data_IF_667007951810
#
_entry.id   IF_667007951810
#
_cell.length_a   1.000
_cell.length_b   1.000
_cell.length_c   1.000
_cell.angle_alpha   90.00
_cell.angle_beta   90.00
_cell.angle_gamma   90.00
#
_symmetry.space_group_name_H-M   'P 1'
#
loop_
_entity.id
_entity.type
_entity.pdbx_description
1 polymer ?
#
# COMPACT_ATOMS: atom_id res chain seq x y z
N UNK A 1 9.64 -1.05 8.42
CA UNK A 1 9.69 -0.26 9.74
C UNK A 1 10.53 1.08 9.50
N UNK A 2 10.61 1.91 9.88
CA UNK A 2 11.44 2.95 10.57
C UNK A 2 11.87 2.99 11.43
N UNK A 3 13.14 3.51 12.16
CA UNK A 3 13.35 3.51 13.51
C UNK A 3 14.57 4.63 13.72
N UNK A 4 13.99 5.51 14.82
CA UNK A 4 15.04 6.57 14.83
C UNK A 4 14.91 7.63 13.85
N UNK A 5 16.02 7.98 13.65
CA UNK A 5 16.06 9.43 12.46
C UNK A 5 15.20 8.84 11.55
N UNK A 6 15.52 7.81 11.11
CA UNK A 6 14.48 7.60 9.48
C UNK A 6 12.91 7.43 9.54
N UNK A 7 12.60 7.64 11.14
CA UNK A 7 10.44 7.82 10.98
C UNK A 7 10.69 9.60 10.52
N UNK A 8 11.58 10.31 10.42
CA UNK A 8 12.22 11.84 9.56
C UNK A 8 11.30 11.49 8.15
N UNK A 9 11.62 10.31 7.56
CA UNK A 9 11.30 10.48 6.18
C UNK A 9 10.58 9.27 5.85
N UNK A 10 9.72 9.18 6.95
CA UNK A 10 7.80 8.33 6.57
C UNK A 10 7.71 8.58 4.92
N UNK A 11 6.87 9.66 5.19
CA UNK A 11 5.96 9.99 4.58
C UNK A 11 6.43 10.01 3.14
N UNK A 12 7.49 9.89 2.58
CA UNK A 12 8.45 9.85 1.20
C UNK A 12 8.15 8.42 1.05
N UNK A 13 8.36 7.59 2.18
CA UNK A 13 7.81 6.12 1.85
C UNK A 13 6.63 5.62 1.57
N UNK A 14 5.50 6.34 2.48
CA UNK A 14 3.98 6.37 2.61
C UNK A 14 3.40 6.72 0.60
N UNK A 15 4.72 6.93 -0.23
CA UNK A 15 4.16 7.52 -1.36
C UNK A 15 4.06 6.31 -2.59
N UNK A 16 5.36 5.82 -2.12
CA UNK A 16 5.40 4.61 -3.26
C UNK A 16 4.47 4.01 -3.87
N UNK A 17 4.65 3.58 -5.00
CA UNK A 17 3.22 1.68 -5.13
C UNK A 17 3.35 0.99 -3.94
N UNK A 18 2.31 0.05 -4.52
CA UNK A 18 1.94 -1.01 -3.36
C UNK A 18 1.20 -2.31 -4.28
N UNK A 19 2.30 -3.66 -4.48
CA UNK A 19 1.68 -4.55 -4.85
C UNK A 19 1.36 -5.67 -3.76
N UNK A 20 0.11 -5.92 -4.08
CA UNK A 20 -0.52 -6.70 -3.45
C UNK A 20 -1.28 -8.07 -4.25
N UNK A 21 -1.24 -9.33 -3.44
CA UNK A 21 -1.52 -10.74 -3.77
C UNK A 21 -2.53 -11.04 -2.93
N UNK A 22 -4.06 -11.79 -3.17
CA UNK A 22 -5.03 -12.32 -2.11
C UNK A 22 -5.92 -12.89 -3.27
N UNK A 23 -7.31 -13.01 -2.49
CA UNK A 23 -8.56 -13.49 -3.26
C UNK A 23 -9.67 -12.78 -2.78
N UNK A 24 -10.49 -12.48 -3.65
CA UNK A 24 -11.95 -11.61 -3.88
C UNK A 24 -12.85 -12.97 -3.82
N UNK A 25 -13.46 -13.14 -2.72
CA UNK A 25 -14.83 -13.64 -2.74
C UNK A 25 -15.97 -13.03 -3.52
N UNK A 26 -16.85 -13.79 -4.30
CA UNK A 26 -17.83 -13.05 -4.88
C UNK A 26 -19.03 -14.37 -3.66
N UNK A 27 -20.53 -13.69 -3.93
CA UNK A 27 -21.34 -14.15 -3.50
C UNK A 27 -21.41 -13.93 -2.27
N UNK A 28 -20.77 -12.86 -1.47
CA UNK A 28 -21.31 -12.68 -0.07
C UNK A 28 -20.74 -11.19 0.00
N UNK A 29 -21.66 -10.41 1.01
CA UNK A 29 -21.13 -9.09 1.17
C UNK A 29 -20.57 -9.04 2.64
N UNK A 30 -19.84 -8.14 3.20
CA UNK A 30 -19.32 -7.79 4.59
C UNK A 30 -19.43 -7.38 5.47
N UNK A 31 -19.41 -6.29 6.84
CA UNK A 31 -19.56 -4.86 7.01
C UNK A 31 -18.57 -4.61 7.25
N UNK A 32 -17.41 -5.37 6.75
CA UNK A 32 -16.12 -4.27 7.20
C UNK A 32 -15.03 -4.65 5.59
N UNK A 33 -16.03 -5.31 4.31
CA UNK A 33 -15.65 -5.38 3.12
C UNK A 33 -14.38 -6.66 3.21
N UNK A 34 -14.26 -7.20 4.32
CA UNK A 34 -13.23 -7.95 4.16
C UNK A 34 -13.55 -9.17 5.45
N UNK A 35 -13.13 -10.46 5.11
CA UNK A 35 -13.29 -11.98 5.76
C UNK A 35 -13.74 -11.19 7.10
N UNK A 36 -13.48 -10.76 7.93
CA UNK A 36 -13.19 -10.64 9.08
C UNK A 36 -14.88 -9.36 9.52
N UNK A 37 -15.76 -9.28 8.65
CA UNK A 37 -16.80 -9.04 9.23
C UNK A 37 -17.94 -9.47 9.07
N UNK A 38 -19.03 -9.08 9.62
CA UNK A 38 -20.37 -10.27 9.69
C UNK A 38 -21.14 -10.04 8.29
N UNK A 39 -21.72 -11.15 7.99
CA UNK A 39 -22.01 -10.86 6.41
C UNK A 39 -23.65 -10.54 6.53
N UNK A 40 -23.60 -9.69 5.26
CA UNK A 40 -24.74 -8.48 5.28
C UNK A 40 -26.00 -9.10 4.11
N UNK A 41 -24.86 -9.64 2.94
CA UNK A 41 -25.66 -10.10 1.96
C UNK A 41 -24.86 -11.38 1.28
N UNK A 42 -25.86 -12.24 0.74
CA UNK A 42 -25.42 -13.58 0.07
C UNK A 42 -25.87 -13.88 -1.54
N UNK A 43 -25.46 -13.91 -2.43
CA UNK A 43 -26.15 -14.33 -3.64
C UNK A 43 -25.39 -15.84 -4.06
N UNK A 44 -25.94 -16.89 -3.91
CA UNK A 44 -25.03 -17.88 -4.74
C UNK A 44 -24.38 -17.95 -5.71
N UNK A 45 -23.20 -17.70 -6.34
CA UNK A 45 -22.41 -18.06 -7.36
C UNK A 45 -22.33 -19.59 -7.97
N UNK A 46 -23.78 -19.54 -8.39
CA UNK A 46 -23.90 -20.96 -8.87
C UNK A 46 -23.32 -21.25 -10.17
N UNK A 47 -22.41 -20.33 -11.25
CA UNK A 47 -22.38 -20.71 -12.41
C UNK A 47 -20.71 -20.13 -12.79
N UNK A 48 -19.72 -21.55 -12.77
CA UNK A 48 -18.19 -20.80 -13.17
C UNK A 48 -18.14 -19.56 -14.30
N UNK A 49 -17.33 -18.86 -13.75
CA UNK A 49 -16.64 -17.34 -14.49
C UNK A 49 -15.87 -17.64 -15.38
N UNK A 50 -16.13 -17.73 -16.73
CA UNK A 50 -15.05 -18.12 -17.52
C UNK A 50 -13.75 -16.67 -17.56
N UNK A 51 -12.47 -17.17 -17.17
CA UNK A 51 -11.06 -16.62 -17.04
C UNK A 51 -11.24 -15.20 -18.35
N UNK A 52 -11.36 -15.19 -18.91
CA UNK A 52 -11.71 -13.97 -20.00
C UNK A 52 -12.83 -12.84 -19.92
N UNK A 53 -13.93 -13.24 -18.89
CA UNK A 53 -15.13 -12.50 -18.93
C UNK A 53 -14.47 -12.11 -17.29
N UNK A 54 -13.83 -12.65 -16.47
CA UNK A 54 -13.26 -12.46 -15.00
C UNK A 54 -11.97 -10.77 -15.45
N UNK A 55 -10.58 -11.28 -16.43
CA UNK A 55 -9.82 -10.53 -17.16
C UNK A 55 -10.66 -9.21 -17.84
N UNK A 56 -11.89 -9.19 -18.73
CA UNK A 56 -11.99 -7.97 -19.02
C UNK A 56 -12.76 -7.18 -17.97
N UNK A 57 -13.20 -7.60 -16.69
CA UNK A 57 -13.43 -6.94 -15.12
C UNK A 57 -12.42 -5.99 -14.72
N UNK A 58 -11.38 -7.15 -14.76
CA UNK A 58 -10.27 -6.27 -13.59
C UNK A 58 -9.90 -5.63 -14.60
N UNK A 59 -9.95 -5.25 -15.70
CA UNK A 59 -8.82 -4.53 -17.02
C UNK A 59 -9.90 -2.99 -16.97
N UNK A 60 -11.06 -2.93 -16.35
CA UNK A 60 -12.20 -1.93 -16.43
C UNK A 60 -11.75 -0.69 -15.10
N UNK A 61 -10.98 -1.66 -14.35
CA UNK A 61 -10.14 -0.64 -13.28
C UNK A 61 -9.06 -0.35 -13.04
N UNK A 62 -8.33 -0.57 -14.31
CA UNK A 62 -6.65 -0.16 -14.69
C UNK A 62 -6.86 1.03 -14.93
N UNK A 63 -5.72 2.03 -15.00
CA UNK A 63 -6.17 3.33 -14.77
C UNK A 63 -6.60 4.25 -13.47
N UNK A 64 -7.27 5.30 -13.91
CA UNK A 64 -7.07 6.44 -12.72
C UNK A 64 -8.70 6.35 -12.32
N UNK A 65 -9.02 6.07 -10.86
CA UNK A 65 -10.41 5.42 -10.41
C UNK A 65 -10.76 6.77 -9.16
N UNK A 66 -11.84 6.68 -9.03
CA UNK A 66 -12.21 7.29 -7.63
C UNK A 66 -12.92 6.21 -6.66
N UNK A 67 -12.13 6.32 -5.84
CA UNK A 67 -12.70 4.86 -4.13
C UNK A 67 -13.28 6.02 -3.44
N UNK A 68 -14.65 5.88 -2.52
CA UNK A 68 -15.41 6.03 -1.61
C UNK A 68 -14.07 4.70 -0.34
N UNK A 69 -13.90 6.19 0.43
CA UNK A 69 -13.15 5.13 1.78
C UNK A 69 -13.95 4.54 1.89
N UNK A 70 -13.31 3.32 2.69
CA UNK A 70 -14.69 2.45 3.73
C UNK A 70 -14.65 3.03 4.96
N UNK A 71 -16.03 2.72 5.65
CA UNK A 71 -16.30 3.07 6.87
C UNK A 71 -15.63 2.59 8.22
N UNK A 72 -15.17 1.72 7.95
CA UNK A 72 -13.94 0.71 8.20
C UNK A 72 -12.46 0.90 8.13
N UNK A 73 -12.39 2.54 8.43
CA UNK A 73 -10.72 3.06 8.29
C UNK A 73 -10.55 3.92 9.26
N UNK A 74 -9.33 4.45 9.09
CA UNK A 74 -8.33 5.53 9.73
C UNK A 74 -8.65 6.86 9.31
N UNK A 75 -9.14 6.75 8.20
CA UNK A 75 -9.23 8.34 7.17
C UNK A 75 -10.32 8.96 8.32
N UNK A 76 -9.72 10.43 8.82
CA UNK A 76 -10.87 11.43 9.66
C UNK A 76 -10.99 12.19 9.25
N UNK A 77 -12.49 12.40 9.16
CA UNK A 77 -13.56 13.23 8.98
C UNK A 77 -13.77 14.04 10.40
N UNK A 78 -14.05 15.37 10.08
CA UNK A 78 -14.41 16.12 11.29
C UNK A 78 -13.54 15.76 12.76
N UNK A 79 -12.22 15.54 12.56
CA UNK A 79 -11.23 15.14 13.56
C UNK A 79 -11.32 13.96 14.14
N UNK A 80 -12.59 12.58 13.73
CA UNK A 80 -12.63 11.50 14.23
C UNK A 80 -12.48 10.63 13.43
N UNK A 81 -11.96 9.05 13.87
CA UNK A 81 -11.91 8.09 12.41
C UNK A 81 -13.03 7.74 12.11
N UNK A 82 -12.93 7.33 10.17
CA UNK A 82 -14.59 6.88 10.28
C UNK A 82 -14.82 5.13 11.22
N UNK A 83 -14.11 4.25 11.21
CA UNK A 83 -13.99 3.34 12.10
C UNK A 83 -15.14 3.65 13.68
N UNK A 84 -14.52 5.02 14.06
CA UNK A 84 -15.15 5.55 15.51
C UNK A 84 -16.88 6.19 15.14
N UNK A 85 -17.14 6.50 14.31
CA UNK A 85 -18.82 6.55 13.69
C UNK A 85 -19.25 5.57 13.37
N UNK A 86 -18.52 4.49 12.30
CA UNK A 86 -19.01 2.67 12.25
C UNK A 86 -19.59 2.44 13.52
N UNK A 87 -18.64 2.19 14.45
CA UNK A 87 -18.82 1.51 15.41
C UNK A 87 -20.27 2.08 16.56
N UNK A 88 -19.85 3.62 16.59
CA UNK A 88 -21.52 3.97 17.14
C UNK A 88 -22.76 4.19 16.24
N UNK A 89 -22.53 3.26 15.25
CA UNK A 89 -23.67 3.43 14.18
C UNK A 89 -23.98 4.94 13.68
N UNK A 90 -23.22 5.74 13.78
CA UNK A 90 -23.22 7.24 13.31
C UNK A 90 -22.75 7.45 12.38
N UNK A 91 -24.02 8.02 11.05
CA UNK A 91 -23.65 8.14 10.06
C UNK A 91 -23.02 8.98 9.20
N UNK A 92 -21.75 9.02 8.76
CA UNK A 92 -20.70 10.01 8.00
C UNK A 92 -20.97 9.98 6.94
N UNK A 93 -20.67 10.58 5.73
CA UNK A 93 -20.19 10.59 4.17
C UNK A 93 -18.66 10.03 4.39
N UNK A 94 -18.24 8.84 4.09
CA UNK A 94 -16.63 9.11 3.92
C UNK A 94 -16.38 9.78 2.41
N UNK A 95 -15.47 10.53 2.26
CA UNK A 95 -14.45 11.00 1.42
C UNK A 95 -14.01 10.08 0.48
N UNK A 96 -14.42 10.52 -1.06
CA UNK A 96 -13.90 10.13 -2.09
C UNK A 96 -12.50 10.43 -2.36
N UNK A 97 -11.36 8.95 -2.58
CA UNK A 97 -10.23 9.40 -3.15
C UNK A 97 -10.01 9.32 -4.25
N UNK A 98 -8.94 9.85 -5.09
CA UNK A 98 -8.15 9.54 -6.56
C UNK A 98 -7.22 8.62 -6.00
N UNK A 99 -7.25 7.43 -6.76
CA UNK A 99 -5.96 6.60 -6.89
C UNK A 99 -5.51 5.46 -8.11
N UNK A 100 -4.82 5.52 -8.39
CA UNK A 100 -4.45 4.69 -9.94
C UNK A 100 -4.15 3.48 -9.25
N UNK A 101 -4.77 2.70 -10.30
CA UNK A 101 -4.26 1.57 -10.49
C UNK A 101 -3.50 1.15 -11.80
N UNK A 102 -1.97 0.57 -11.11
CA UNK A 102 -1.41 0.62 -12.16
C UNK A 102 -1.50 -1.25 -13.02
N UNK A 103 -1.84 -1.94 -12.45
CA UNK A 103 -2.06 -3.40 -13.20
C UNK A 103 -2.84 -3.86 -11.87
N UNK A 104 -4.02 -4.95 -12.83
CA UNK A 104 -4.60 -6.06 -12.29
C UNK A 104 -4.82 -7.03 -12.58
N UNK A 105 -4.02 -8.06 -12.10
CA UNK A 105 -3.99 -9.16 -13.03
C UNK A 105 -4.95 -10.22 -12.47
N UNK A 106 -5.57 -11.15 -13.06
CA UNK A 106 -5.48 -12.73 -12.33
C UNK A 106 -4.19 -13.59 -12.30
N UNK A 107 -4.17 -13.80 -10.74
CA UNK A 107 -3.01 -14.73 -10.07
C UNK A 107 -3.27 -16.12 -9.98
N UNK A 108 -3.63 -17.02 -11.32
CA UNK A 108 -3.92 -18.38 -11.74
C UNK A 108 -4.18 -18.60 -12.62
N UNK A 109 -3.75 -19.57 -13.25
CA UNK A 109 -3.69 -20.26 -15.05
C UNK A 109 -5.29 -20.93 -14.89
N UNK A 110 -6.42 -21.07 -13.95
CA UNK A 110 -7.69 -21.77 -14.05
C UNK A 110 -8.15 -21.19 -15.24
N UNK A 111 -8.98 -21.79 -16.33
CA UNK A 111 -9.82 -21.37 -17.27
C UNK A 111 -11.01 -20.98 -16.85
N UNK A 112 -11.34 -21.17 -15.60
CA UNK A 112 -12.74 -20.69 -14.74
C UNK A 112 -12.82 -20.43 -13.31
N UNK A 113 -13.06 -19.82 -12.84
CA UNK A 113 -13.75 -19.26 -11.11
C UNK A 113 -15.09 -19.69 -10.87
N UNK A 114 -14.96 -19.87 -9.54
CA UNK A 114 -16.55 -20.27 -9.04
C UNK A 114 -16.64 -18.92 -8.34
N UNK A 115 -16.81 -18.76 -6.71
CA UNK A 115 -16.52 -17.82 -6.02
C UNK A 115 -15.43 -17.22 -5.81
N UNK A 116 -14.04 -17.78 -5.50
CA UNK A 116 -13.36 -17.19 -5.31
C UNK A 116 -11.94 -16.75 -6.45
N UNK A 117 -12.23 -15.36 -6.59
CA UNK A 117 -11.05 -15.01 -7.92
C UNK A 117 -9.80 -14.72 -7.40
N UNK A 118 -8.53 -15.04 -7.06
CA UNK A 118 -7.69 -14.46 -7.05
C UNK A 118 -6.88 -13.89 -7.74
N UNK A 119 -5.67 -12.46 -7.62
CA UNK A 119 -5.45 -11.67 -7.87
C UNK A 119 -4.31 -10.88 -7.61
N UNK A 120 -3.98 -10.35 -8.35
CA UNK A 120 -2.63 -9.91 -8.14
C UNK A 120 -2.53 -8.04 -8.54
N UNK A 121 -2.47 -7.18 -7.68
CA UNK A 121 -2.66 -5.59 -7.84
C UNK A 121 -1.47 -4.77 -7.93
N UNK A 122 -1.13 -4.12 -8.33
CA UNK A 122 -0.53 -2.90 -8.35
C UNK A 122 -1.51 -1.24 -8.37
N UNK A 123 -0.70 -0.87 -7.18
CA UNK A 123 -1.71 0.82 -7.00
C UNK A 123 -0.89 1.46 -6.26
N UNK A 124 -1.42 2.60 -6.66
CA UNK A 124 -0.65 3.91 -6.04
C UNK A 124 -1.37 4.06 -4.59
N UNK A 125 -0.43 4.57 -3.50
CA UNK A 125 -0.75 5.45 -2.34
C UNK A 125 -2.48 5.71 -1.75
N UNK A 126 -3.07 4.86 -0.50
CA UNK A 126 -4.36 5.35 -0.25
C UNK A 126 -5.25 4.30 -1.41
N UNK A 127 -4.84 3.64 -2.06
CA UNK A 127 -6.11 2.51 -2.66
C UNK A 127 -6.55 1.71 -1.65
N UNK A 128 -7.54 1.25 -1.39
CA UNK A 128 -8.17 0.79 -0.74
C UNK A 128 -8.72 -0.70 -1.84
N UNK A 129 -7.88 -2.04 -1.26
CA UNK A 129 -8.06 -3.15 -1.45
C UNK A 129 -9.25 -3.98 -1.44
N UNK A 130 -9.55 -3.51 -0.51
CA UNK A 130 -11.18 -3.94 0.04
C UNK A 130 -12.39 -3.25 -0.95
N UNK A 131 -12.29 -2.42 -0.60
CA UNK A 131 -13.24 -1.29 -2.16
C UNK A 131 -13.22 -1.73 -3.15
N UNK A 132 -11.96 -2.33 -3.43
CA UNK A 132 -11.44 -2.46 -4.79
C UNK A 132 -12.03 -3.84 -5.15
N UNK A 133 -12.44 -5.10 -4.10
CA UNK A 133 -13.18 -6.08 -4.22
C UNK A 133 -14.49 -6.29 -3.95
N UNK A 134 -15.02 -5.17 -3.28
CA UNK A 134 -16.47 -5.08 -3.77
C UNK A 134 -16.86 -5.00 -5.02
N UNK A 135 -16.10 -3.29 -5.42
CA UNK A 135 -16.36 -2.67 -6.94
C UNK A 135 -16.52 -3.94 -7.78
N UNK A 136 -15.47 -4.75 -7.98
CA UNK A 136 -14.84 -5.90 -8.95
C UNK A 136 -16.14 -6.79 -8.10
N UNK A 137 -16.45 -6.89 -7.08
CA UNK A 137 -17.34 -8.05 -7.51
C UNK A 137 -18.79 -8.05 -7.99
N UNK A 138 -19.45 -6.54 -7.53
CA UNK A 138 -20.61 -5.81 -8.39
C UNK A 138 -20.62 -5.69 -10.19
N UNK A 139 -19.19 -5.43 -10.17
CA UNK A 139 -19.00 -5.36 -12.45
C UNK A 139 -19.05 -6.67 -12.57
N UNK A 140 -18.64 -8.02 -11.83
CA UNK A 140 -19.29 -9.48 -11.87
C UNK A 140 -20.75 -9.35 -12.08
N UNK A 141 -21.69 -8.72 -11.03
CA UNK A 141 -22.66 -9.16 -11.03
C UNK A 141 -22.62 -9.42 -9.22
N UNK A 142 -22.19 -9.54 -8.42
CA UNK A 142 -21.95 -10.69 -6.94
C UNK A 142 -22.09 -9.10 -5.89
N UNK A 143 -22.44 -9.76 -4.74
CA UNK A 143 -21.62 -9.43 -3.28
C UNK A 143 -20.49 -9.86 -3.45
N UNK A 144 -19.17 -8.85 -2.80
CA UNK A 144 -18.31 -9.41 -2.61
C UNK A 144 -17.44 -9.00 -1.32
N UNK A 145 -16.34 -9.71 -1.13
CA UNK A 145 -15.83 -9.05 -0.23
C UNK A 145 -13.90 -9.60 -0.30
N UNK A 146 -13.19 -8.91 0.19
CA UNK A 146 -11.70 -9.15 -0.01
C UNK A 146 -11.35 -11.03 1.53
N UNK A 147 -11.31 -11.67 1.01
CA UNK A 147 -11.46 -13.07 1.92
C UNK A 147 -10.09 -13.02 2.34
N UNK A 148 -9.06 -12.66 1.70
CA UNK A 148 -7.11 -12.66 2.60
C UNK A 148 -6.22 -11.57 1.31
N UNK A 149 -5.58 -11.25 1.73
CA UNK A 149 -3.99 -10.43 0.51
C UNK A 149 -3.03 -10.35 1.72
N UNK A 150 -2.06 -10.72 0.70
CA UNK A 150 -1.00 -10.17 1.68
C UNK A 150 -0.22 -9.11 0.51
N UNK A 151 0.52 -7.90 1.36
CA UNK A 151 1.56 -6.58 0.54
C UNK A 151 2.81 -7.34 0.07
N UNK A 152 2.91 -7.79 -1.24
CA UNK A 152 3.97 -8.29 -1.36
C UNK A 152 5.09 -7.91 -1.79
N UNK A 153 4.67 -5.93 -1.89
CA UNK A 153 5.96 -4.85 -2.46
C UNK A 153 5.20 -3.89 -1.46
N UNK A 154 6.27 -2.89 -1.46
CA UNK A 154 5.62 -1.89 -0.71
C UNK A 154 6.79 -0.27 -1.53
N UNK A 155 7.17 0.03 -2.44
CA UNK A 155 8.11 0.66 -2.74
C UNK A 155 9.51 -0.06 -3.78
N UNK A 156 10.65 0.11 -2.91
CA UNK A 156 11.47 -0.42 -2.95
C UNK A 156 12.03 -1.80 -2.58
N UNK A 157 10.86 -2.09 -1.30
CA UNK A 157 11.31 -3.37 -0.71
C UNK A 157 9.76 -4.65 -0.79
N UNK A 158 10.63 -5.78 -0.97
CA UNK A 158 9.41 -6.51 -1.32
C UNK A 158 9.46 -7.44 -0.01
N UNK A 159 8.17 -8.61 0.25
CA UNK A 159 8.20 -9.45 1.14
C UNK A 159 9.87 -10.65 1.20
N UNK A 160 10.03 -10.68 0.21
CA UNK A 160 12.03 -11.23 0.47
C UNK A 160 12.38 -10.39 1.16
N UNK A 161 12.33 -9.04 1.66
CA UNK A 161 12.98 -8.40 2.43
C UNK A 161 12.42 -8.52 4.04
N UNK A 162 11.54 -8.93 4.50
CA UNK A 162 10.67 -8.74 5.31
C UNK A 162 11.09 -10.00 6.19
N UNK A 163 11.27 -9.52 7.55
CA UNK A 163 11.91 -10.43 8.78
C UNK A 163 10.56 -10.89 9.42
N UNK A 164 10.66 -11.63 10.29
CA UNK A 164 9.03 -12.25 11.46
C UNK A 164 9.41 -11.91 12.43
N UNK A 165 8.79 -11.57 14.04
CA UNK A 165 9.09 -11.47 14.75
C UNK A 165 10.15 -11.95 15.68
N UNK A 166 9.90 -13.82 15.62
CA UNK A 166 10.48 -14.32 15.73
C UNK A 166 11.88 -14.64 15.51
N UNK A 167 12.24 -14.07 14.11
CA UNK A 167 13.51 -13.64 13.46
C UNK A 167 14.19 -12.51 14.01
N UNK A 168 13.29 -11.63 14.30
CA UNK A 168 14.07 -10.11 14.86
C UNK A 168 13.91 -10.68 16.38
N UNK A 169 13.57 -11.69 17.34
CA UNK A 169 13.68 -11.79 18.73
C UNK A 169 15.31 -12.54 18.75
N UNK A 170 15.34 -13.99 18.12
CA UNK A 170 16.71 -14.03 17.21
C UNK A 170 17.70 -13.33 17.15
N UNK A 171 17.57 -12.31 15.80
CA UNK A 171 18.51 -11.42 15.71
C UNK A 171 18.81 -10.53 17.00
N UNK A 172 18.40 -10.05 18.05
CA UNK A 172 18.48 -9.65 19.28
C UNK A 172 19.41 -10.31 19.95
N UNK A 173 18.80 -11.80 20.33
CA UNK A 173 19.65 -12.41 20.86
C UNK A 173 20.93 -12.81 20.64
N UNK A 174 21.37 -12.88 19.45
CA UNK A 174 22.47 -12.98 18.52
C UNK A 174 22.95 -11.74 18.31
N UNK A 175 22.58 -10.66 18.87
CA UNK A 175 23.68 -9.45 18.16
C UNK A 175 23.08 -9.07 17.05
N UNK A 176 22.96 -9.55 16.49
CA UNK A 176 22.90 -9.52 14.75
C UNK A 176 22.07 -8.33 14.01
N UNK A 177 21.32 -8.14 14.70
CA UNK A 177 19.94 -7.38 14.04
C UNK A 177 20.64 -6.23 13.31
N UNK A 178 21.33 -5.54 13.92
CA UNK A 178 22.01 -4.28 12.91
C UNK A 178 22.54 -4.73 11.14
N UNK A 179 22.52 -5.83 10.98
CA UNK A 179 23.18 -6.43 9.44
C UNK A 179 21.47 -6.40 9.10
N UNK A 180 20.22 -6.35 9.26
CA UNK A 180 19.06 -6.32 8.75
C UNK A 180 18.04 -5.19 8.71
N UNK A 181 19.11 -3.83 9.42
CA UNK A 181 18.79 -2.55 9.05
C UNK A 181 18.83 -2.18 7.56
N UNK A 182 18.11 -1.83 7.12
CA UNK A 182 18.46 -0.98 5.83
C UNK A 182 19.15 0.84 6.25
N UNK A 183 20.24 0.78 5.85
CA UNK A 183 20.68 2.63 6.30
C UNK A 183 20.44 3.14 5.57
N UNK A 184 19.53 4.68 6.43
CA UNK A 184 19.17 5.45 5.72
C UNK A 184 19.89 6.11 4.01
N UNK A 185 21.01 5.77 4.04
CA UNK A 185 21.75 6.33 2.92
C UNK A 185 21.21 5.28 1.72
N UNK A 186 20.85 4.22 1.74
CA UNK A 186 20.20 3.46 0.67
C UNK A 186 19.15 3.67 0.50
N UNK A 187 18.44 3.75 1.36
CA UNK A 187 16.52 3.94 0.89
C UNK A 187 16.33 5.17 -0.12
N UNK A 188 17.52 6.48 0.43
CA UNK A 188 17.01 7.61 -0.27
C UNK A 188 17.65 7.83 -1.63
N UNK A 189 18.65 6.70 -1.72
CA UNK A 189 19.65 6.51 -3.42
C UNK A 189 18.57 7.26 -4.37
N UNK A 190 17.50 7.21 -4.79
CA UNK A 190 16.59 7.43 -5.70
C UNK A 190 16.27 8.85 -5.67
N UNK A 191 16.46 9.52 -4.48
CA UNK A 191 16.19 11.14 -4.40
C UNK A 191 17.52 11.39 -4.36
N UNK A 192 18.51 11.01 -4.32
CA UNK A 192 19.78 11.84 -4.38
C UNK A 192 19.95 12.87 -5.74
N UNK A 193 19.77 14.16 -6.02
CA UNK A 193 19.79 14.96 -7.18
C UNK A 193 21.20 15.43 -7.31
N UNK A 194 21.84 15.45 -6.20
CA UNK A 194 23.02 15.82 -6.17
C UNK A 194 24.10 15.61 -5.23
N UNK A 195 25.88 15.34 -5.01
CA UNK A 195 26.43 15.04 -4.59
C UNK A 195 27.46 16.75 -4.44
N UNK A 196 27.51 16.82 -3.20
CA UNK A 196 28.05 18.58 -2.55
C UNK A 196 28.86 18.10 -1.15
N UNK A 197 29.88 18.48 -1.65
CA UNK A 197 31.42 18.31 -0.97
C UNK A 197 32.14 19.70 -0.51
N UNK A 198 32.30 20.06 0.50
CA UNK A 198 32.70 20.78 1.06
C UNK A 198 33.00 20.92 2.60
N UNK A 199 34.02 21.22 3.34
CA UNK A 199 34.35 21.72 4.52
C UNK A 199 33.48 22.45 5.03
N UNK A 200 32.22 22.84 4.90
CA UNK A 200 30.95 23.61 5.41
C UNK A 200 30.06 22.52 6.26
N UNK A 201 30.72 21.56 6.32
CA UNK A 201 28.96 20.48 7.14
C UNK A 201 28.96 20.94 8.71
N UNK A 202 29.92 21.48 9.56
CA UNK A 202 29.36 21.92 10.27
C UNK A 202 28.39 23.00 9.86
N UNK A 203 28.35 24.07 9.36
CA UNK A 203 27.81 25.21 8.78
C UNK A 203 26.06 24.67 8.71
N UNK A 204 26.06 23.79 7.96
CA UNK A 204 24.71 22.51 7.21
C UNK A 204 23.87 21.99 8.94
N UNK A 205 24.82 21.76 9.50
CA UNK A 205 24.21 20.68 10.33
C UNK A 205 23.86 22.17 11.30
N UNK A 206 24.55 23.81 11.55
CA UNK A 206 23.92 24.46 12.29
C UNK A 206 22.85 25.66 11.27
N UNK A 207 22.57 24.55 10.37
CA UNK A 207 20.98 25.46 9.64
C UNK A 207 21.46 26.63 9.01
N UNK A 208 22.77 26.62 8.13
CA UNK A 208 23.25 27.73 7.11
C UNK A 208 22.75 27.25 5.87
N UNK A 209 22.05 27.91 4.95
CA UNK A 209 21.72 27.45 3.72
C UNK A 209 23.08 27.48 3.10
N UNK A 210 23.07 26.81 1.94
CA UNK A 210 23.74 26.51 0.72
C UNK A 210 23.37 27.18 -0.48
N UNK A 211 24.21 27.99 -1.12
CA UNK A 211 23.82 28.72 -2.39
C UNK A 211 24.55 27.59 -3.69
N UNK A 212 24.06 27.11 -4.90
CA UNK A 212 24.76 26.49 -5.46
C UNK A 212 25.78 27.31 -6.61
N UNK A 213 27.01 26.81 -5.73
CA UNK A 213 27.88 26.58 -6.88
C UNK A 213 28.30 25.76 -7.72
N UNK A 214 28.70 25.72 -9.00
CA UNK A 214 28.40 25.07 -10.13
C UNK A 214 29.78 24.45 -10.15
N UNK A 215 30.75 24.28 -9.62
CA UNK A 215 32.18 23.83 -9.35
C UNK A 215 32.67 23.23 -7.64
N UNK A 216 32.55 21.71 -7.64
CA UNK A 216 33.07 20.88 -6.45
C UNK A 216 33.93 19.42 -6.87
N UNK A 217 34.43 19.72 -6.53
CA UNK A 217 35.75 18.58 -6.49
C UNK A 217 35.74 17.87 -4.52
N UNK A 218 35.67 16.57 -4.76
CA UNK A 218 34.48 15.42 -3.97
C UNK A 218 34.90 15.22 -2.56
N UNK A 219 33.53 14.54 -2.07
CA UNK A 219 33.12 13.80 -0.56
C UNK A 219 31.36 13.92 0.19
N UNK A 220 31.29 13.41 0.18
CA UNK A 220 29.36 12.97 0.21
C UNK A 220 28.39 13.54 1.09
N UNK A 221 27.52 14.15 0.84
CA UNK A 221 26.28 14.53 1.70
C UNK A 221 24.70 14.67 0.89
N UNK A 222 24.12 14.01 1.43
CA UNK A 222 22.72 13.65 0.63
C UNK A 222 21.12 14.76 0.70
N UNK A 223 21.17 15.23 -0.70
CA UNK A 223 20.12 16.30 -0.51
C UNK A 223 18.78 15.00 -0.82
N UNK A 224 17.72 15.73 -0.10
CA UNK A 224 16.14 15.38 -0.81
C UNK A 224 15.85 16.61 -1.75
N UNK A 225 15.41 15.91 -3.04
CA UNK A 225 14.17 17.34 -3.91
C UNK A 225 13.31 17.41 -2.99
N UNK A 226 12.46 18.43 -2.62
CA UNK A 226 11.60 19.15 -2.43
C UNK A 226 11.08 18.72 -3.75
N UNK A 227 9.48 18.30 -3.30
CA UNK A 227 8.33 18.47 -3.85
C UNK A 227 7.76 19.90 -4.11
#
# INVERSE_FOLDING_TARGET
MCLGKATKIVQYLLDYSKIYQGVIRLGSSTTTEDATGDVIETIPVEKHLDRAYVEKILSRFVGDIEQTAPMYSAVKVNGRKLYEYARKGIAVTPPVRHVTIYHFDLDSDAASFSADIPFKVACSKGTYIRTLAVDVGRGMGYPAHLHHMTRIQAGPFSSGDCVSFEEIERFIQENTLNQYLNHLNLLCAPWITGLLINRRRKELFMGHYLQPQRDLETDLMLFFKAQ
#
